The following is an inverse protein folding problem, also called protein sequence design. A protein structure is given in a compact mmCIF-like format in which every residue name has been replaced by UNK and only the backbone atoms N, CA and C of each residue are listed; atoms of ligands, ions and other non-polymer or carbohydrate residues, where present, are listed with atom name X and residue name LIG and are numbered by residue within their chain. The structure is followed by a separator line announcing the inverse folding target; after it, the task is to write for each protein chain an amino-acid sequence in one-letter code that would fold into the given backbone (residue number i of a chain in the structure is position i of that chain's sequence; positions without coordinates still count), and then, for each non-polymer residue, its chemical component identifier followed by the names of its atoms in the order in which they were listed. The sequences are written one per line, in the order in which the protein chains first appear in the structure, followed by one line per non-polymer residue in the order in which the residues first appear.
data_IF_646724765211
#
_entry.id   IF_646724765211
#
_cell.length_a   1.000
_cell.length_b   1.000
_cell.length_c   1.000
_cell.angle_alpha   90.00
_cell.angle_beta   90.00
_cell.angle_gamma   90.00
#
_symmetry.space_group_name_H-M   'P 1'
#
loop_
_entity.id
_entity.type
_entity.pdbx_description
1 polymer ?
#
# COMPACT_ATOMS: atom_id res chain seq x y z
N UNK A 1 16.74 42.81 87.23
CA UNK A 1 17.15 43.47 86.00
C UNK A 1 18.10 42.12 85.09
N UNK A 2 17.24 41.09 84.32
CA UNK A 2 18.26 39.99 84.67
C UNK A 2 17.55 39.71 83.05
N UNK A 3 18.46 39.35 81.87
CA UNK A 3 18.24 38.86 80.81
C UNK A 3 17.42 37.72 80.35
N UNK A 4 16.48 37.85 79.13
CA UNK A 4 16.21 36.27 78.39
C UNK A 4 16.57 36.45 77.08
N UNK A 5 17.31 35.23 77.02
CA UNK A 5 17.76 34.74 75.09
C UNK A 5 18.03 33.38 75.46
N UNK A 6 16.96 32.50 74.42
CA UNK A 6 16.72 32.72 73.29
C UNK A 6 17.47 31.70 72.14
N UNK A 7 16.51 30.20 72.27
CA UNK A 7 17.25 28.93 71.51
C UNK A 7 16.22 28.26 70.57
N UNK A 8 15.43 28.80 69.48
CA UNK A 8 15.05 27.98 68.59
C UNK A 8 14.99 28.80 67.47
N UNK A 9 15.87 28.97 66.64
CA UNK A 9 16.11 28.99 64.74
C UNK A 9 16.54 28.08 64.22
N UNK A 10 17.46 27.37 64.18
CA UNK A 10 18.70 26.67 63.43
C UNK A 10 17.69 25.47 62.53
N UNK A 11 16.88 24.68 63.45
CA UNK A 11 15.98 23.83 63.16
C UNK A 11 15.06 24.05 61.64
N UNK A 12 14.39 24.84 61.73
CA UNK A 12 13.23 25.25 60.66
C UNK A 12 13.73 25.01 59.37
N UNK A 13 15.48 25.70 58.98
CA UNK A 13 15.83 25.83 57.57
C UNK A 13 16.32 24.41 57.10
N UNK A 14 16.64 23.41 57.88
CA UNK A 14 16.85 22.47 56.71
C UNK A 14 15.92 21.21 56.28
N UNK A 15 14.47 21.71 57.35
CA UNK A 15 13.81 20.59 56.47
C UNK A 15 12.75 21.13 55.07
N UNK A 16 12.59 22.18 55.11
CA UNK A 16 12.02 23.33 53.61
C UNK A 16 13.16 22.43 52.39
N UNK A 17 14.57 22.22 52.48
CA UNK A 17 15.87 22.62 51.42
C UNK A 17 15.15 20.66 51.07
N UNK A 18 15.47 19.67 51.97
CA UNK A 18 15.05 18.46 51.44
C UNK A 18 13.31 18.23 50.49
N UNK A 19 13.05 18.67 51.00
CA UNK A 19 11.24 18.74 50.92
C UNK A 19 11.36 19.21 49.48
N UNK A 20 12.22 20.21 48.56
CA UNK A 20 12.11 20.80 47.50
C UNK A 20 12.82 19.66 46.32
N UNK A 21 14.05 19.21 46.53
CA UNK A 21 14.87 18.65 46.07
C UNK A 21 13.91 17.49 45.50
N UNK A 22 13.00 16.40 46.17
CA UNK A 22 12.42 15.38 45.88
C UNK A 22 11.25 15.58 44.78
N UNK A 23 10.51 16.93 45.07
CA UNK A 23 9.51 17.33 44.29
C UNK A 23 10.33 17.47 42.57
N UNK A 24 11.28 17.78 42.38
CA UNK A 24 12.22 17.68 41.89
C UNK A 24 12.68 16.91 40.25
N UNK A 25 13.05 16.34 41.54
CA UNK A 25 13.46 14.83 40.96
C UNK A 25 12.01 13.83 40.17
N UNK A 26 10.98 13.81 40.91
CA UNK A 26 10.29 13.34 40.90
C UNK A 26 9.30 13.84 39.43
N UNK A 27 9.25 14.90 39.01
CA UNK A 27 8.90 15.55 38.00
C UNK A 27 9.34 16.09 36.85
N UNK A 28 11.08 15.36 36.84
CA UNK A 28 11.76 14.71 35.90
C UNK A 28 11.45 13.26 34.91
N UNK A 29 11.46 12.88 36.09
CA UNK A 29 10.87 11.01 35.85
C UNK A 29 9.66 11.14 35.02
N UNK A 30 8.45 11.70 35.49
CA UNK A 30 7.47 11.73 34.49
C UNK A 30 7.36 12.22 33.41
N UNK A 31 7.97 13.05 32.85
CA UNK A 31 8.54 13.98 31.59
C UNK A 31 9.30 12.97 30.13
N UNK A 32 10.03 12.09 31.07
CA UNK A 32 10.64 11.26 30.56
C UNK A 32 10.02 9.72 30.59
N UNK A 33 9.13 9.35 30.91
CA UNK A 33 8.26 8.44 30.71
C UNK A 33 7.17 8.23 30.00
N UNK A 34 6.42 9.83 29.92
CA UNK A 34 5.93 10.16 28.74
C UNK A 34 6.08 9.91 27.68
N UNK A 35 7.83 10.61 27.15
CA UNK A 35 8.28 10.86 26.01
C UNK A 35 8.46 9.07 25.37
N UNK A 36 8.82 8.56 26.11
CA UNK A 36 9.12 6.89 26.21
C UNK A 36 7.87 6.87 25.40
N UNK A 37 6.63 6.91 25.84
CA UNK A 37 5.62 6.10 25.92
C UNK A 37 4.72 7.08 24.64
N UNK A 38 5.45 8.04 24.37
CA UNK A 38 4.87 8.92 22.89
C UNK A 38 6.01 8.17 22.00
N UNK A 39 7.19 7.85 22.08
CA UNK A 39 7.75 7.40 20.93
C UNK A 39 7.56 5.96 20.06
N UNK A 40 7.16 5.21 21.00
CA UNK A 40 6.10 3.75 20.77
C UNK A 40 5.06 4.05 19.73
N UNK A 41 4.40 5.08 19.99
CA UNK A 41 3.15 5.42 19.20
C UNK A 41 3.25 5.88 17.59
N UNK A 42 4.33 5.44 16.98
CA UNK A 42 4.49 5.64 15.83
C UNK A 42 4.39 4.48 15.05
N UNK A 43 2.80 4.37 14.72
CA UNK A 43 2.06 3.39 14.24
C UNK A 43 2.78 3.13 12.80
N UNK A 44 4.36 2.45 12.77
CA UNK A 44 4.66 2.13 11.54
C UNK A 44 3.50 1.48 10.20
N UNK A 45 3.37 2.47 9.26
CA UNK A 45 2.82 1.79 8.07
C UNK A 45 2.87 0.72 7.22
N UNK A 46 2.54 -0.02 7.35
CA UNK A 46 2.60 -1.58 6.75
C UNK A 46 3.43 -1.02 5.38
N UNK A 47 4.44 -1.57 4.91
CA UNK A 47 4.76 -1.35 2.96
C UNK A 47 5.00 -3.11 2.83
N UNK A 48 4.26 -2.93 1.90
CA UNK A 48 4.35 -3.98 0.75
C UNK A 48 3.91 -4.11 -0.72
N UNK A 49 4.89 -5.21 -1.42
CA UNK A 49 4.53 -5.18 -2.71
C UNK A 49 3.67 -6.21 -3.12
N UNK A 50 2.41 -6.02 -3.98
CA UNK A 50 1.57 -7.43 -4.75
C UNK A 50 2.26 -7.15 -6.04
N UNK A 51 2.14 -8.41 -6.34
CA UNK A 51 2.69 -8.73 -8.08
C UNK A 51 1.44 -9.07 -8.45
N UNK A 52 1.34 -9.53 -9.90
CA UNK A 52 0.28 -10.08 -11.13
C UNK A 52 0.81 -10.21 -12.13
N UNK A 53 0.89 -11.74 -12.90
CA UNK A 53 1.04 -11.62 -14.62
C UNK A 53 0.09 -11.93 -14.98
N UNK A 54 -1.05 -11.16 -16.33
CA UNK A 54 -1.91 -11.86 -17.36
C UNK A 54 -1.01 -12.09 -18.41
N UNK A 55 -1.24 -13.37 -18.80
CA UNK A 55 -0.44 -13.81 -20.03
C UNK A 55 -1.87 -14.89 -20.83
N UNK A 56 -2.60 -15.32 -20.49
CA UNK A 56 -3.55 -16.04 -20.38
C UNK A 56 -4.79 -15.65 -20.50
N UNK A 57 -5.54 -15.62 -22.23
CA UNK A 57 -6.67 -15.42 -22.90
C UNK A 57 -7.24 -16.73 -22.79
N UNK A 58 -8.74 -17.30 -21.56
CA UNK A 58 -9.44 -18.43 -21.44
C UNK A 58 -9.86 -18.61 -22.48
N UNK A 59 -10.18 -17.66 -23.78
CA UNK A 59 -11.28 -17.98 -24.79
C UNK A 59 -10.12 -18.69 -25.65
N UNK A 60 -8.93 -18.76 -26.13
CA UNK A 60 -8.01 -19.12 -26.74
C UNK A 60 -6.65 -19.44 -26.26
N UNK A 61 -6.67 -20.53 -25.25
CA UNK A 61 -5.47 -20.89 -24.63
C UNK A 61 -4.19 -21.34 -24.89
N UNK A 62 -4.61 -21.84 -26.23
CA UNK A 62 -3.13 -22.08 -27.24
C UNK A 62 -2.59 -21.11 -28.24
N UNK A 63 -3.26 -19.47 -27.69
CA UNK A 63 -2.03 -19.03 -28.78
C UNK A 63 -0.80 -18.66 -28.25
N UNK A 64 0.20 -18.68 -28.84
CA UNK A 64 1.40 -18.07 -28.31
C UNK A 64 1.70 -16.39 -28.20
N UNK A 65 1.83 -15.83 -27.08
CA UNK A 65 0.74 -14.82 -27.26
C UNK A 65 2.12 -13.34 -27.50
N UNK A 66 3.25 -13.42 -26.95
CA UNK A 66 4.42 -12.50 -26.83
C UNK A 66 4.11 -11.44 -26.53
N UNK A 67 3.21 -11.52 -25.12
CA UNK A 67 2.33 -10.43 -24.65
C UNK A 67 1.98 -10.69 -23.24
N UNK A 68 2.51 -9.65 -22.04
CA UNK A 68 2.35 -9.69 -20.81
C UNK A 68 1.68 -8.48 -20.00
N UNK A 69 0.63 -8.35 -19.62
CA UNK A 69 0.21 -7.24 -18.91
C UNK A 69 0.89 -8.02 -17.10
N UNK A 70 1.99 -6.89 -16.58
CA UNK A 70 2.54 -7.06 -15.05
C UNK A 70 2.15 -6.19 -14.57
N UNK A 71 1.21 -6.27 -13.06
CA UNK A 71 1.04 -5.62 -12.09
C UNK A 71 2.10 -5.09 -11.14
N UNK A 72 2.02 -4.09 -10.29
CA UNK A 72 3.16 -4.24 -9.29
C UNK A 72 1.94 -3.16 -8.69
N UNK A 73 1.82 -3.32 -7.33
CA UNK A 73 1.05 -2.26 -6.32
C UNK A 73 2.08 -2.55 -5.40
N UNK A 74 2.59 -1.18 -5.04
CA UNK A 74 3.42 -0.50 -4.14
C UNK A 74 2.63 -0.16 -2.90
N UNK A 75 2.24 -0.68 -1.45
CA UNK A 75 1.22 -0.36 -0.38
C UNK A 75 2.27 0.48 0.69
N UNK A 76 2.00 1.77 1.25
CA UNK A 76 2.04 2.18 2.28
C UNK A 76 0.95 2.51 3.30
N UNK A 77 0.24 1.94 4.36
CA UNK A 77 -0.57 2.03 5.10
C UNK A 77 -1.80 2.08 4.21
N UNK A 78 -2.38 3.04 4.76
CA UNK A 78 -3.80 2.82 3.61
C UNK A 78 -3.90 3.40 2.35
N UNK A 79 -2.58 3.65 1.38
CA UNK A 79 -2.22 4.55 -0.04
C UNK A 79 -1.79 2.97 -0.86
N UNK A 80 -2.32 2.52 -1.71
CA UNK A 80 -1.58 1.38 -2.93
C UNK A 80 -1.37 2.01 -4.21
N UNK A 81 -0.29 2.26 -4.17
CA UNK A 81 -0.07 2.97 -5.94
C UNK A 81 0.42 1.48 -6.81
N UNK A 82 -0.74 1.96 -7.77
CA UNK A 82 -0.82 0.65 -9.00
C UNK A 82 -0.01 1.23 -9.77
N UNK A 83 0.94 0.23 -10.63
CA UNK A 83 1.18 -0.04 -12.16
C UNK A 83 0.89 -0.58 -12.98
N UNK A 84 0.40 -1.27 -13.56
CA UNK A 84 -0.42 -2.04 -14.79
C UNK A 84 0.80 -1.38 -16.46
N UNK A 85 1.59 -2.50 -16.28
CA UNK A 85 2.57 -1.84 -17.35
C UNK A 85 2.36 -2.88 -19.05
N UNK A 86 2.04 -3.14 -20.03
CA UNK A 86 1.96 -3.59 -21.01
C UNK A 86 2.96 -4.13 -21.81
N UNK A 87 3.68 -5.14 -22.02
CA UNK A 87 4.68 -5.78 -22.66
C UNK A 87 3.75 -6.64 -23.87
N UNK A 88 4.15 -6.07 -25.39
CA UNK A 88 3.69 -6.45 -26.17
C UNK A 88 5.34 -6.41 -27.20
N UNK A 89 5.08 -7.51 -28.06
CA UNK A 89 5.70 -6.96 -29.73
C UNK A 89 4.65 -6.66 -30.82
N UNK A 90 3.35 -6.33 -30.61
CA UNK A 90 2.72 -5.59 -31.33
C UNK A 90 2.25 -3.84 -31.08
N UNK A 91 3.09 -2.85 -31.87
CA UNK A 91 3.50 -2.03 -31.33
C UNK A 91 1.66 -0.96 -31.20
N UNK A 92 1.06 -1.73 -32.20
CA UNK A 92 -0.70 -0.92 -32.33
C UNK A 92 -1.36 -2.19 -31.00
N UNK A 93 -0.75 -2.61 -30.16
CA UNK A 93 -1.78 -3.58 -28.79
C UNK A 93 -1.72 -2.40 -27.75
N UNK A 94 -3.07 -2.17 -27.64
CA UNK A 94 -3.03 -1.19 -25.83
C UNK A 94 -4.16 -2.08 -24.87
N UNK A 95 -4.12 -1.50 -23.88
CA UNK A 95 -4.88 -1.61 -23.27
C UNK A 95 -6.13 -0.76 -23.23
N UNK A 96 -7.55 -1.75 -23.56
CA UNK A 96 -8.32 -0.40 -23.20
C UNK A 96 -9.37 -0.64 -21.87
N UNK A 97 -9.64 -1.70 -21.09
CA UNK A 97 -10.01 -2.30 -19.35
C UNK A 97 -9.10 -2.90 -19.22
N UNK A 98 -8.91 -2.33 -17.46
CA UNK A 98 -8.29 -3.35 -16.60
C UNK A 98 -9.28 -3.36 -15.65
N UNK A 99 -9.38 -4.69 -15.38
CA UNK A 99 -9.97 -4.99 -13.86
C UNK A 99 -9.30 -5.94 -12.58
N UNK A 100 -9.73 -5.76 -11.99
CA UNK A 100 -9.47 -6.10 -10.47
C UNK A 100 -10.77 -6.29 -9.71
N UNK A 101 -10.09 -7.34 -8.36
CA UNK A 101 -11.01 -7.66 -7.42
C UNK A 101 -10.36 -7.69 -6.34
N UNK A 102 -10.51 -6.48 -5.21
CA UNK A 102 -10.02 -6.59 -4.17
C UNK A 102 -10.97 -6.99 -2.96
N UNK A 103 -10.57 -7.31 -1.39
CA UNK A 103 -11.85 -7.61 -0.42
C UNK A 103 -12.52 -6.14 -0.43
N UNK A 104 -13.95 -6.29 0.12
CA UNK A 104 -14.53 -5.44 0.18
C UNK A 104 -13.92 -4.33 1.20
N UNK A 105 -14.47 -3.03 0.72
CA UNK A 105 -14.27 -2.14 1.62
C UNK A 105 -14.40 -0.77 0.95
N UNK A 106 -14.24 0.60 1.65
CA UNK A 106 -14.83 1.75 0.76
C UNK A 106 -12.77 2.60 0.41
N UNK A 107 -13.14 2.25 -0.95
CA UNK A 107 -11.81 3.02 -1.60
C UNK A 107 -12.52 4.32 -2.51
N UNK A 108 -11.23 4.63 -2.75
CA UNK A 108 -11.48 6.27 -3.74
C UNK A 108 -9.84 6.10 -4.43
N UNK A 109 -9.74 6.39 -5.42
CA UNK A 109 -9.15 6.43 -7.26
C UNK A 109 -8.40 7.63 -7.09
N UNK A 110 -7.25 8.00 -7.39
CA UNK A 110 -6.83 9.25 -7.67
C UNK A 110 -5.39 9.19 -8.58
N UNK A 111 -5.25 10.60 -8.87
CA UNK A 111 -3.53 10.22 -9.54
C UNK A 111 -3.19 9.67 -10.66
N UNK A 112 -4.38 9.36 -11.39
CA UNK A 112 -4.39 8.65 -12.73
C UNK A 112 -3.36 9.13 -14.11
N UNK A 113 -2.75 8.49 -13.94
CA UNK A 113 -1.35 8.37 -15.40
C UNK A 113 -1.72 7.11 -16.67
N UNK A 114 -2.39 7.53 -17.69
CA UNK A 114 -3.07 8.55 -18.33
C UNK A 114 -4.40 9.16 -17.19
N UNK A 115 -4.17 10.80 -17.31
CA UNK A 115 -5.20 11.73 -16.74
C UNK A 115 -6.84 11.67 -17.02
N UNK A 116 -7.20 11.07 -17.84
CA UNK A 116 -8.42 10.43 -18.45
C UNK A 116 -8.75 8.83 -18.01
N UNK A 117 -7.65 8.57 -16.86
CA UNK A 117 -8.29 7.40 -16.80
C UNK A 117 -9.22 7.19 -15.52
N UNK A 118 -10.48 6.44 -15.33
CA UNK A 118 -10.95 6.08 -13.85
C UNK A 118 -11.35 5.20 -13.82
N UNK A 119 -11.45 5.03 -12.23
CA UNK A 119 -11.94 3.50 -11.82
C UNK A 119 -13.21 3.77 -11.15
N UNK A 120 -14.33 2.73 -11.68
CA UNK A 120 -15.87 2.50 -11.80
C UNK A 120 -16.03 1.29 -11.08
N UNK A 121 -17.05 1.12 -9.75
CA UNK A 121 -17.27 -0.30 -9.26
C UNK A 121 -18.96 0.05 -9.41
N UNK A 122 -20.24 -1.20 -9.92
CA UNK A 122 -19.33 -2.31 -10.36
C UNK A 122 -18.76 -1.96 -11.68
N UNK A 123 -17.54 -2.85 -12.20
CA UNK A 123 -17.33 -3.19 -13.21
C UNK A 123 -18.08 -3.20 -14.54
N UNK A 124 -18.17 -2.44 -15.53
CA UNK A 124 -19.12 -2.97 -16.53
C UNK A 124 -18.71 -3.10 -18.02
N UNK A 125 -17.95 -4.56 -18.36
CA UNK A 125 -16.88 -5.10 -19.39
C UNK A 125 -17.51 -4.51 -20.80
N UNK A 126 -16.53 -3.89 -20.92
CA UNK A 126 -16.84 -3.49 -23.02
C UNK A 126 -16.14 -4.57 -23.74
N UNK A 127 -16.28 -4.60 -24.52
CA UNK A 127 -15.39 -5.49 -25.99
C UNK A 127 -14.64 -6.21 -25.80
N UNK A 128 -15.43 -7.63 -24.53
CA UNK A 128 -14.74 -9.61 -24.70
C UNK A 128 -15.38 -10.13 -25.23
N UNK A 129 -16.28 -9.61 -25.85
CA UNK A 129 -17.52 -10.68 -26.27
C UNK A 129 -18.56 -11.27 -25.60
N UNK A 130 -18.76 -12.51 -25.58
CA UNK A 130 -19.64 -13.02 -24.71
C UNK A 130 -19.22 -12.83 -22.89
N UNK A 131 -18.06 -12.30 -22.92
CA UNK A 131 -17.12 -12.37 -21.48
C UNK A 131 -17.74 -11.44 -20.29
N UNK A 132 -18.72 -12.45 -19.81
CA UNK A 132 -19.30 -11.29 -18.77
C UNK A 132 -18.76 -11.71 -17.18
N UNK A 133 -17.62 -10.84 -17.02
CA UNK A 133 -16.87 -10.61 -16.00
C UNK A 133 -17.41 -10.07 -14.73
N UNK A 134 -17.50 -11.30 -13.80
CA UNK A 134 -17.24 -11.13 -12.44
C UNK A 134 -16.47 -9.85 -11.56
N UNK A 135 -15.75 -8.90 -12.16
CA UNK A 135 -14.95 -8.05 -11.76
C UNK A 135 -15.67 -6.63 -10.94
N UNK A 136 -15.18 -6.51 -9.80
CA UNK A 136 -15.81 -5.34 -8.59
C UNK A 136 -15.37 -3.99 -9.64
N UNK A 137 -14.07 -4.02 -9.69
CA UNK A 137 -13.97 -2.77 -10.04
C UNK A 137 -12.96 -2.67 -12.10
N UNK A 138 -13.58 -1.79 -12.35
CA UNK A 138 -12.86 -1.57 -13.89
C UNK A 138 -11.99 -0.19 -14.23
N UNK A 139 -10.95 -0.25 -14.21
CA UNK A 139 -10.05 1.07 -15.09
C UNK A 139 -10.33 0.93 -16.32
N UNK A 140 -10.58 2.28 -16.69
CA UNK A 140 -10.55 2.76 -18.35
C UNK A 140 -10.79 4.02 -18.70
N UNK A 141 -10.23 4.21 -19.86
CA UNK A 141 -10.35 6.15 -20.43
C UNK A 141 -11.39 6.59 -20.26
N UNK A 142 -12.05 7.32 -19.44
CA UNK A 142 -13.18 7.74 -19.27
C UNK A 142 -13.85 8.93 -20.73
N UNK A 143 -12.69 9.22 -21.74
CA UNK A 143 -12.67 10.32 -22.69
C UNK A 143 -13.04 9.50 -23.94
N UNK A 144 -14.61 9.45 -24.69
CA UNK A 144 -14.78 8.93 -26.04
C UNK A 144 -13.55 9.33 -26.92
N UNK A 145 -13.41 7.96 -28.05
CA UNK A 145 -12.40 8.30 -28.87
C UNK A 145 -11.27 8.06 -29.41
N UNK A 146 -11.09 6.63 -28.27
CA UNK A 146 -9.84 6.07 -28.31
C UNK A 146 -8.49 7.08 -28.12
N UNK A 147 -8.68 8.28 -26.99
CA UNK A 147 -7.66 8.89 -26.54
C UNK A 147 -7.02 7.87 -25.65
N UNK A 148 -5.58 8.48 -25.56
CA UNK A 148 -5.09 8.56 -24.18
C UNK A 148 -4.88 6.93 -23.76
N UNK A 149 -4.63 5.91 -24.65
CA UNK A 149 -4.26 4.35 -24.60
C UNK A 149 -2.87 4.22 -23.83
N UNK A 150 -3.24 2.91 -23.03
CA UNK A 150 -1.98 2.35 -22.16
C UNK A 150 -1.11 1.04 -23.52
N UNK A 151 -0.50 1.84 -24.37
CA UNK A 151 0.15 1.31 -25.53
C UNK A 151 1.52 0.22 -25.19
N UNK A 152 2.02 -0.93 -25.51
CA UNK A 152 3.18 -1.64 -25.20
C UNK A 152 4.00 -0.45 -24.73
N UNK A 153 4.88 -0.87 -23.80
CA UNK A 153 6.09 -0.01 -23.20
C UNK A 153 5.86 1.27 -22.55
N UNK A 154 4.05 1.35 -22.32
CA UNK A 154 3.80 2.59 -21.29
C UNK A 154 3.08 1.89 -20.05
N UNK A 155 2.60 2.47 -19.22
CA UNK A 155 1.71 2.10 -18.13
C UNK A 155 0.87 2.63 -17.34
N UNK A 156 -0.12 2.18 -17.42
CA UNK A 156 -1.52 2.69 -16.37
C UNK A 156 -1.32 2.85 -14.75
N UNK A 157 -0.92 4.16 -14.11
CA UNK A 157 -0.78 4.52 -12.66
C UNK A 157 -2.05 4.74 -12.18
N UNK A 158 -1.94 4.83 -11.18
CA UNK A 158 -3.32 4.97 -10.01
C UNK A 158 -2.76 4.96 -8.90
N UNK A 159 -3.37 5.65 -7.62
CA UNK A 159 -3.26 6.04 -6.48
C UNK A 159 -4.75 5.04 -6.16
N UNK A 160 -4.68 4.08 -4.90
CA UNK A 160 -6.33 3.84 -4.69
C UNK A 160 -5.99 3.72 -2.80
N UNK A 161 -7.12 4.76 -2.43
CA UNK A 161 -6.69 4.76 -0.69
C UNK A 161 -7.46 4.09 -0.08
N UNK A 162 -7.85 3.03 0.59
CA UNK A 162 -8.28 2.46 2.05
C UNK A 162 -8.69 3.49 2.34
N UNK A 163 -10.42 4.21 2.74
CA UNK A 163 -10.58 4.73 4.03
C UNK A 163 -11.46 3.96 5.12
N UNK A 164 -10.93 2.67 5.38
CA UNK A 164 -11.16 2.13 6.28
C UNK A 164 -10.31 2.03 7.13
N UNK A 165 -8.96 2.41 6.75
CA UNK A 165 -7.78 2.17 7.20
C UNK A 165 -6.61 1.23 6.22
N UNK A 166 -5.64 1.11 7.00
CA UNK A 166 -4.44 0.19 6.21
C UNK A 166 -4.70 -1.15 6.08
N UNK A 167 -3.78 -1.00 4.39
CA UNK A 167 -4.09 -2.67 3.51
C UNK A 167 -3.60 -3.34 4.51
N UNK A 168 -3.51 -4.80 3.95
CA UNK A 168 -3.12 -6.00 4.20
C UNK A 168 -2.65 -6.70 2.94
N UNK A 169 -2.05 -7.29 3.23
CA UNK A 169 -1.86 -8.56 1.71
C UNK A 169 -2.73 -8.86 1.87
N UNK A 170 -3.74 -10.15 2.65
CA UNK A 170 -4.70 -10.84 2.54
C UNK A 170 -5.63 -10.07 2.10
N UNK A 171 -5.97 -8.73 1.57
CA UNK A 171 -7.35 -8.02 1.20
C UNK A 171 -6.92 -7.67 -0.18
N UNK A 172 -5.79 -9.02 -1.03
CA UNK A 172 -5.36 -9.23 -2.50
C UNK A 172 -5.63 -9.96 -2.64
N UNK A 173 -4.55 -10.81 -2.30
CA UNK A 173 -4.55 -12.63 -2.26
C UNK A 173 -5.32 -13.01 -1.93
N UNK A 174 -6.05 -12.74 -0.88
CA UNK A 174 -7.62 -13.44 -0.51
C UNK A 174 -8.94 -12.77 -1.21
N UNK A 175 -8.69 -11.90 -2.28
CA UNK A 175 -9.69 -11.10 -2.96
C UNK A 175 -10.93 -12.10 -3.45
N UNK A 176 -12.32 -11.64 -3.92
CA UNK A 176 -13.36 -12.36 -4.32
C UNK A 176 -12.27 -12.71 -5.96
N UNK A 177 -12.87 -13.93 -6.44
CA UNK A 177 -12.83 -14.30 -7.39
C UNK A 177 -13.90 -13.77 -8.50
N UNK A 178 -13.55 -13.08 -9.45
CA UNK A 178 -14.29 -13.29 -10.99
C UNK A 178 -14.02 -14.36 -11.06
N UNK A 179 -15.81 -15.08 -11.64
CA UNK A 179 -15.59 -16.34 -12.83
C UNK A 179 -16.50 -16.02 -13.36
N UNK A 180 -16.14 -16.40 -14.80
CA UNK A 180 -16.77 -16.66 -15.87
C UNK A 180 -17.78 -17.70 -16.82
N UNK A 181 -18.71 -17.23 -16.64
CA UNK A 181 -20.01 -18.52 -17.21
C UNK A 181 -19.45 -19.09 -18.25
N UNK A 182 -18.69 -19.02 -18.91
CA UNK A 182 -17.96 -19.46 -20.20
C UNK A 182 -17.00 -20.22 -20.08
N UNK A 183 -15.77 -19.96 -19.49
CA UNK A 183 -14.95 -20.69 -19.57
C UNK A 183 -14.17 -21.21 -17.98
N UNK A 184 -14.96 -20.85 -17.35
CA UNK A 184 -14.83 -21.67 -15.29
C UNK A 184 -13.40 -21.01 -14.83
N UNK A 185 -12.85 -21.08 -14.44
CA UNK A 185 -11.50 -20.17 -13.45
C UNK A 185 -11.98 -19.01 -11.70
N UNK A 186 -11.20 -18.50 -11.47
CA UNK A 186 -11.04 -18.09 -10.68
C UNK A 186 -10.23 -16.95 -10.51
N UNK A 187 -10.34 -15.65 -10.52
CA UNK A 187 -9.17 -14.79 -11.24
C UNK A 187 -9.59 -13.16 -10.53
N UNK A 188 -8.46 -12.78 -9.93
CA UNK A 188 -8.82 -11.29 -9.38
C UNK A 188 -8.10 -10.22 -10.57
N UNK A 189 -7.68 -10.71 -11.11
CA UNK A 189 -7.47 -9.27 -12.25
C UNK A 189 -7.51 -9.87 -13.52
N UNK A 190 -7.49 -8.81 -14.29
CA UNK A 190 -8.53 -9.50 -16.01
C UNK A 190 -7.75 -7.45 -16.51
N UNK A 191 -7.61 -8.40 -18.41
CA UNK A 191 -7.57 -7.07 -18.82
C UNK A 191 -7.97 -6.99 -20.12
N UNK A 192 -8.67 -6.24 -20.86
CA UNK A 192 -9.40 -6.04 -22.36
C UNK A 192 -8.23 -5.55 -23.07
N UNK A 193 -7.14 -6.54 -24.05
CA UNK A 193 -6.35 -5.68 -25.21
C UNK A 193 -7.34 -5.65 -26.47
N UNK A 194 -6.80 -4.36 -27.06
CA UNK A 194 -7.40 -4.39 -28.34
C UNK A 194 -6.22 -3.90 -29.43
N UNK A 195 -6.38 -3.60 -30.40
CA UNK A 195 -5.74 -2.79 -31.36
C UNK A 195 -4.68 -3.96 -32.21
N UNK A 196 -4.90 -4.96 -32.15
CA UNK A 196 -3.67 -6.26 -32.49
C UNK A 196 -4.52 -6.40 -34.19
N UNK A 197 -2.93 -6.12 -34.95
CA UNK A 197 -3.27 -5.90 -36.65
C UNK A 197 -3.63 -7.34 -37.17
N UNK A 198 -2.67 -8.48 -36.86
CA UNK A 198 -2.54 -9.71 -37.21
C UNK A 198 -3.07 -10.83 -36.08
N UNK A 199 -4.01 -10.91 -35.89
CA UNK A 199 -4.64 -11.56 -34.67
C UNK A 199 -6.49 -11.27 -34.37
N UNK A 200 -6.89 -12.13 -34.89
CA UNK A 200 -8.17 -12.05 -35.26
C UNK A 200 -9.06 -12.75 -33.62
N UNK A 201 -9.72 -12.07 -33.20
CA UNK A 201 -10.66 -11.26 -33.08
C UNK A 201 -10.18 -9.62 -33.32
N UNK A 202 -9.31 -9.38 -32.87
CA UNK A 202 -8.54 -8.09 -32.88
C UNK A 202 -8.32 -7.49 -31.78
N UNK A 203 -9.21 -7.95 -30.41
CA UNK A 203 -8.72 -8.30 -29.38
C UNK A 203 -8.35 -9.29 -28.57
N UNK A 204 -7.97 -9.73 -27.13
CA UNK A 204 -7.79 -10.30 -26.26
C UNK A 204 -7.90 -10.16 -24.63
N UNK A 205 -8.62 -10.61 -24.01
CA UNK A 205 -8.96 -10.96 -22.83
C UNK A 205 -7.88 -11.62 -21.84
N UNK A 206 -7.09 -10.94 -20.81
CA UNK A 206 -6.43 -11.92 -20.09
C UNK A 206 -6.54 -12.23 -18.82
N UNK A 207 -6.60 -12.76 -18.55
CA UNK A 207 -6.47 -12.62 -16.62
C UNK A 207 -5.73 -13.04 -16.06
N UNK A 208 -5.51 -13.07 -14.53
CA UNK A 208 -4.27 -13.85 -13.94
C UNK A 208 -5.23 -13.43 -12.00
N UNK A 209 -3.93 -13.86 -11.18
CA UNK A 209 -4.12 -13.59 -9.71
C UNK A 209 -3.09 -13.21 -9.38
N UNK A 210 -3.18 -12.40 -8.01
CA UNK A 210 -2.37 -11.72 -7.39
C UNK A 210 -1.10 -12.34 -6.81
N UNK A 211 0.00 -11.81 -6.73
CA UNK A 211 0.95 -12.91 -5.94
C UNK A 211 2.13 -11.59 -4.88
N UNK A 212 2.17 -12.56 -3.83
CA UNK A 212 2.88 -11.93 -3.23
C UNK A 212 4.28 -11.04 -3.50
N UNK A 213 4.52 -9.89 -3.76
CA UNK A 213 6.13 -9.19 -4.36
C UNK A 213 7.32 -9.25 -3.66
N UNK A 214 7.48 -10.63 -2.87
CA UNK A 214 8.27 -10.40 -1.81
C UNK A 214 9.92 -12.03 -2.64
N UNK A 215 10.11 -10.66 -3.49
CA UNK A 215 11.50 -10.91 -4.09
C UNK A 215 12.48 -10.73 -2.80
N UNK A 216 12.74 -11.39 -1.93
CA UNK A 216 13.90 -11.19 -0.89
C UNK A 216 14.07 -9.89 -0.51
N UNK A 217 13.42 -8.77 -0.73
CA UNK A 217 14.16 -7.85 0.01
C UNK A 217 13.21 -7.22 0.24
N UNK A 218 12.81 -7.56 2.07
CA UNK A 218 11.67 -7.34 3.15
C UNK A 218 12.59 -5.56 3.51
N UNK A 219 11.89 -5.02 2.83
CA UNK A 219 11.97 -3.37 3.37
C UNK A 219 11.60 -3.11 4.93
N UNK A 220 13.01 -2.52 6.07
CA UNK A 220 12.72 -3.05 6.97
C UNK A 220 11.65 -2.31 7.65
N UNK A 221 11.01 -2.64 8.28
CA UNK A 221 9.91 -2.29 8.90
C UNK A 221 10.46 -1.42 9.96
N UNK A 222 9.44 -0.42 9.89
CA UNK A 222 9.88 1.23 10.48
C UNK A 222 10.45 0.97 12.06
N UNK A 223 9.27 -0.13 12.68
CA UNK A 223 10.13 -0.57 13.94
C UNK A 223 11.53 -1.16 14.47
N UNK A 224 11.90 -1.82 12.77
CA UNK A 224 12.89 -2.14 13.06
C UNK A 224 14.19 -1.16 13.14
N UNK A 225 14.14 -0.15 11.95
CA UNK A 225 15.02 1.00 12.44
C UNK A 225 15.32 1.57 13.50
N UNK A 226 13.81 1.94 14.33
CA UNK A 226 13.51 2.70 15.25
C UNK A 226 14.28 1.41 16.54
N UNK A 227 14.34 0.11 16.41
CA UNK A 227 15.25 -0.22 17.46
C UNK A 227 16.23 -0.16 17.24
N UNK A 228 16.78 -0.17 15.97
CA UNK A 228 17.97 -0.46 15.44
C UNK A 228 18.68 1.15 16.23
N UNK A 229 18.51 2.45 15.99
CA UNK A 229 18.39 3.51 16.14
C UNK A 229 18.35 3.42 17.61
N UNK A 230 17.65 3.07 18.63
CA UNK A 230 17.47 3.00 19.51
C UNK A 230 19.12 2.23 20.40
N UNK A 231 19.25 1.17 20.14
CA UNK A 231 20.42 0.16 20.27
C UNK A 231 21.39 1.26 19.76
N UNK A 232 21.86 1.57 18.81
CA UNK A 232 23.22 2.58 18.80
C UNK A 232 23.20 4.00 19.64
N UNK A 233 21.67 4.23 19.99
CA UNK A 233 21.88 5.58 20.99
C UNK A 233 22.16 5.48 22.14
N UNK A 234 21.89 3.69 22.70
CA UNK A 234 21.79 2.90 24.55
C UNK A 234 23.47 2.70 24.21
N UNK A 235 24.06 2.31 22.92
CA UNK A 235 25.75 2.17 22.84
C UNK A 235 26.55 3.13 23.10
N UNK A 236 26.11 4.57 22.24
CA UNK A 236 26.61 5.59 22.94
C UNK A 236 26.75 6.39 23.73
N UNK A 237 25.75 6.42 24.68
CA UNK A 237 25.01 6.76 25.92
C UNK A 237 25.96 6.12 27.13
N UNK A 238 26.16 4.44 26.21
CA UNK A 238 26.92 3.87 27.76
C UNK A 238 28.73 3.91 27.60
N UNK A 239 28.83 4.38 26.38
CA UNK A 239 30.42 4.25 26.35
C UNK A 239 30.72 6.16 26.61
N UNK A 240 29.97 6.51 26.82
CA UNK A 240 30.48 7.42 28.39
C UNK A 240 30.01 8.09 29.56
N UNK A 241 30.08 6.76 30.37
CA UNK A 241 29.89 6.15 31.74
C UNK A 241 31.10 5.01 31.98
N UNK A 242 31.70 4.97 31.21
CA UNK A 242 33.35 4.49 31.72
C UNK A 242 34.18 5.34 31.14
#
# INVERSE_FOLDING_TARGET
MTWTTGHTSCDRRRAHVAQRKGASAMKKLYVWAVALLLGLAAQSASAFVITGTLDLDPRYPGLDDHFDINVTIDVTGAEAVWTVSFVSDQPSAFIGEFYFNVAPGNYTFSGFSPTSWVVVSPASPVGGGNFGTGFLYEAHNSIPGNTNRVYAGSSLVFTMTNNDGDFTEAMFLDAPCASTTAFGGCWQLGAHIQGFDNLPPGSLFLVGNFQSGDNGNSVPEPGTLALLGAALLGLSAARRRL
#
